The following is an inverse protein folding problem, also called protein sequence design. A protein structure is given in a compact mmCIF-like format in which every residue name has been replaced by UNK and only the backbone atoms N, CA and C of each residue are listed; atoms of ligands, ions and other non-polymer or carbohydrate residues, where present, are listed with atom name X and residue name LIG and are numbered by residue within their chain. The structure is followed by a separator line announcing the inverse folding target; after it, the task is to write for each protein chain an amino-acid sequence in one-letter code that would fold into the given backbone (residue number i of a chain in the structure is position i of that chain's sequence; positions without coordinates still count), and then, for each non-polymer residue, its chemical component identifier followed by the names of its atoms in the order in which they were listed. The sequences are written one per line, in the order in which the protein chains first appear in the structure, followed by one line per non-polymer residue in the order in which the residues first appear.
data_IF_223246202540
#
_entry.id   IF_223246202540
#
_cell.length_a   1.000
_cell.length_b   1.000
_cell.length_c   1.000
_cell.angle_alpha   90.00
_cell.angle_beta   90.00
_cell.angle_gamma   90.00
#
_symmetry.space_group_name_H-M   'P 1'
#
loop_
_entity.id
_entity.type
_entity.pdbx_description
1 polymer ?
#
# COMPACT_ATOMS: atom_id res chain seq x y z
N UNK A 1 -6.13 -18.54 4.46
CA UNK A 1 -5.20 -17.85 5.85
C UNK A 1 -5.45 -16.36 5.56
N UNK A 2 -5.62 -16.16 7.15
CA UNK A 2 -5.36 -14.52 7.57
C UNK A 2 -3.95 -13.91 7.81
N UNK A 3 -3.79 -12.70 7.22
CA UNK A 3 -2.59 -11.95 7.60
C UNK A 3 -2.13 -11.78 8.80
N UNK A 4 -0.77 -12.21 8.74
CA UNK A 4 -0.19 -11.90 10.61
C UNK A 4 0.52 -10.71 10.75
N UNK A 5 0.67 -9.75 9.89
CA UNK A 5 1.00 -7.86 9.80
C UNK A 5 0.67 -7.42 8.77
N UNK A 6 0.90 -6.19 9.33
CA UNK A 6 0.53 -4.96 7.90
C UNK A 6 1.25 -4.11 8.24
N UNK A 7 1.03 -2.87 7.29
CA UNK A 7 2.28 -1.55 7.84
C UNK A 7 0.98 -0.72 6.70
N UNK A 8 1.68 0.81 6.91
CA UNK A 8 0.89 2.02 6.79
C UNK A 8 2.09 2.70 5.69
N UNK A 9 1.00 2.69 4.86
CA UNK A 9 2.26 3.60 3.75
C UNK A 9 1.14 5.16 3.26
N UNK A 10 1.55 6.07 2.64
CA UNK A 10 1.34 6.82 1.77
C UNK A 10 2.50 7.77 0.62
N UNK A 11 1.62 8.02 -0.01
CA UNK A 11 2.62 8.60 -1.06
C UNK A 11 1.77 8.99 -2.39
N UNK A 12 2.30 10.67 -2.89
CA UNK A 12 1.59 11.19 -3.92
C UNK A 12 2.04 11.45 -5.15
N UNK A 13 1.69 11.52 -6.21
CA UNK A 13 2.20 11.57 -7.53
C UNK A 13 1.24 12.70 -8.20
N UNK A 14 2.01 13.18 -9.30
CA UNK A 14 1.58 14.40 -9.98
C UNK A 14 1.61 14.47 -11.45
N UNK A 15 0.71 13.99 -11.90
CA UNK A 15 1.06 13.81 -13.44
C UNK A 15 -0.56 14.36 -14.21
N UNK A 16 -0.41 15.01 -15.39
CA UNK A 16 -1.65 15.29 -15.91
C UNK A 16 -3.08 14.39 -15.97
N UNK A 17 -2.35 13.21 -16.65
CA UNK A 17 -3.03 11.98 -16.66
C UNK A 17 -3.13 11.07 -15.03
N UNK A 18 -4.06 10.77 -14.87
CA UNK A 18 -5.00 10.51 -13.64
C UNK A 18 -3.96 8.80 -13.56
N UNK A 19 -3.90 8.05 -14.92
CA UNK A 19 -2.99 6.54 -14.32
C UNK A 19 -1.29 6.98 -14.34
N UNK A 20 -1.09 7.79 -14.72
CA UNK A 20 0.46 8.25 -14.32
C UNK A 20 0.17 8.53 -13.09
N UNK A 21 -0.56 9.67 -12.88
CA UNK A 21 -0.25 10.82 -11.57
C UNK A 21 -0.65 9.06 -10.17
N UNK A 22 -1.22 7.90 -10.09
CA UNK A 22 -1.54 6.93 -9.72
C UNK A 22 -0.02 6.05 -9.50
N UNK A 23 -0.01 6.19 -10.20
CA UNK A 23 2.01 4.88 -10.41
C UNK A 23 2.44 5.87 -9.94
N UNK A 24 2.96 6.97 -10.03
CA UNK A 24 3.64 7.95 -9.45
C UNK A 24 3.52 7.63 -7.45
N UNK A 25 2.38 8.06 -7.19
CA UNK A 25 1.95 7.97 -6.19
C UNK A 25 2.35 6.25 -5.52
N UNK A 26 1.95 5.60 -6.01
CA UNK A 26 2.63 3.94 -5.51
C UNK A 26 4.01 3.71 -5.56
N UNK A 27 4.85 4.66 -6.62
CA UNK A 27 6.26 4.53 -6.55
C UNK A 27 6.71 5.32 -4.94
N UNK A 28 6.00 6.70 -5.12
CA UNK A 28 6.45 7.62 -3.39
C UNK A 28 6.16 6.54 -2.56
N UNK A 29 4.87 5.99 -2.68
CA UNK A 29 4.60 4.77 -1.51
C UNK A 29 5.41 3.55 -0.87
N UNK A 30 6.28 3.21 -2.59
CA UNK A 30 6.94 1.98 -2.20
C UNK A 30 6.80 0.79 -3.01
N UNK A 31 5.36 0.84 -3.14
CA UNK A 31 4.64 -0.09 -3.25
C UNK A 31 4.21 -0.43 -5.03
N UNK A 32 4.91 0.07 -5.64
CA UNK A 32 4.67 -0.15 -7.11
C UNK A 32 4.96 -0.93 -7.95
N UNK A 33 5.74 -2.27 -7.40
CA UNK A 33 6.17 -3.54 -7.47
C UNK A 33 4.97 -4.64 -7.40
N UNK A 34 4.12 -4.16 -6.25
CA UNK A 34 2.99 -5.22 -6.15
C UNK A 34 1.48 -5.21 -6.62
N UNK A 35 0.83 -6.13 -7.14
CA UNK A 35 -0.62 -6.10 -7.53
C UNK A 35 -1.08 -5.72 -6.34
N UNK A 36 -2.29 -4.85 -6.37
CA UNK A 36 -3.19 -4.52 -5.30
C UNK A 36 -4.69 -5.05 -5.31
N UNK A 37 -4.64 -5.65 -4.23
CA UNK A 37 -6.05 -6.44 -3.75
C UNK A 37 -7.06 -5.85 -3.29
N UNK A 38 -8.37 -4.66 -3.38
CA UNK A 38 -9.32 -4.37 -3.09
C UNK A 38 -9.80 -4.94 -1.74
N UNK A 39 -9.49 -4.60 -0.06
CA UNK A 39 -10.16 -5.55 0.83
C UNK A 39 -11.34 -4.72 1.46
N UNK A 40 -11.59 -5.23 2.80
CA UNK A 40 -12.76 -4.48 3.53
C UNK A 40 -12.11 -3.63 4.73
N UNK A 41 -11.09 -3.40 4.43
CA UNK A 41 -10.28 -2.63 5.48
C UNK A 41 -10.30 -2.73 6.73
N UNK A 42 -10.48 -4.22 7.48
CA UNK A 42 -10.69 -5.17 8.39
C UNK A 42 -9.12 -5.05 8.77
N UNK A 43 -8.08 -4.72 10.31
CA UNK A 43 -7.35 -5.55 10.43
C UNK A 43 -7.46 -6.92 11.29
N UNK A 44 -7.37 -8.20 10.85
CA UNK A 44 -7.32 -9.43 11.50
C UNK A 44 -6.89 -9.29 13.16
N UNK A 45 -7.54 -9.91 14.00
CA UNK A 45 -7.14 -9.68 15.15
C UNK A 45 -5.86 -11.04 15.49
N UNK A 46 -4.63 -10.18 16.28
CA UNK A 46 -3.58 -10.45 16.56
C UNK A 46 -2.39 -10.33 15.18
N UNK A 47 -2.75 -9.68 14.17
CA UNK A 47 -2.21 -8.89 13.05
C UNK A 47 -1.21 -7.94 13.76
N UNK A 48 -0.02 -8.06 13.74
CA UNK A 48 0.84 -7.21 14.40
C UNK A 48 1.36 -5.70 12.96
N UNK A 49 1.82 -4.41 13.53
CA UNK A 49 2.00 -3.76 12.85
C UNK A 49 3.55 -3.57 12.70
N UNK A 50 3.76 -3.79 11.44
CA UNK A 50 5.57 -3.50 10.89
C UNK A 50 6.16 -2.30 10.63
N UNK A 51 7.20 -1.96 10.66
CA UNK A 51 7.51 -0.57 9.44
C UNK A 51 7.64 -1.03 8.40
N UNK A 52 8.01 -0.70 7.07
CA UNK A 52 7.86 -0.82 5.82
C UNK A 52 9.17 -1.61 5.42
N UNK A 53 10.49 -1.15 6.54
CA UNK A 53 11.60 -1.51 6.06
C UNK A 53 12.13 -2.80 6.78
N UNK A 54 11.29 -3.22 7.93
CA UNK A 54 11.41 -4.95 8.41
C UNK A 54 11.31 -5.54 7.08
#
# INVERSE_FOLDING_TARGET
MIPKYFFLTKGVGKHKEQLQSFELALRNAGIHHCNLVNVSSIVPPGCEMISREQ
#
